data_IF_317634045019
#
_entry.id   IF_317634045019
#
_cell.length_a   1.000
_cell.length_b   1.000
_cell.length_c   1.000
_cell.angle_alpha   90.00
_cell.angle_beta   90.00
_cell.angle_gamma   90.00
#
_symmetry.space_group_name_H-M   'P 1'
#
loop_
_entity.id
_entity.type
_entity.pdbx_description
1 polymer ?
#
# COMPACT_ATOMS: atom_id res chain seq x y z
N UNK A 1 73.23 16.78 -8.15
CA UNK A 1 72.52 17.46 -9.11
C UNK A 1 71.19 17.75 -8.86
N UNK A 2 70.78 19.20 -8.58
CA UNK A 2 69.85 19.40 -8.22
C UNK A 2 68.48 20.17 -9.32
N UNK A 3 67.37 20.25 -9.09
CA UNK A 3 66.32 21.37 -9.87
C UNK A 3 65.31 20.97 -10.16
N UNK A 4 64.06 21.19 -9.81
CA UNK A 4 63.73 22.47 -9.32
C UNK A 4 62.03 22.36 -9.91
N UNK A 5 61.10 22.53 -8.45
CA UNK A 5 59.63 22.23 -8.90
C UNK A 5 58.97 23.30 -9.27
N UNK A 6 57.77 23.39 -10.25
CA UNK A 6 56.79 24.13 -10.64
C UNK A 6 55.49 23.74 -10.25
N UNK A 7 54.67 24.57 -9.86
CA UNK A 7 53.24 24.46 -9.30
C UNK A 7 52.52 25.29 -10.31
N UNK A 8 51.61 25.01 -10.97
CA UNK A 8 50.77 25.82 -11.76
C UNK A 8 49.34 25.98 -11.00
N UNK A 9 48.91 27.11 -10.64
CA UNK A 9 48.05 27.54 -10.18
C UNK A 9 47.36 28.57 -11.17
N UNK A 10 45.51 27.75 -11.28
CA UNK A 10 44.82 28.75 -12.29
C UNK A 10 43.59 28.98 -11.80
N UNK A 11 43.48 29.92 -11.87
CA UNK A 11 42.41 30.65 -10.93
C UNK A 11 40.95 31.08 -12.02
N UNK A 12 39.67 30.72 -11.30
CA UNK A 12 38.34 31.84 -11.95
C UNK A 12 38.64 32.37 -12.77
N UNK A 13 36.89 31.93 -12.81
CA UNK A 13 35.48 33.10 -13.33
C UNK A 13 34.45 31.93 -13.83
N UNK A 14 33.44 32.72 -12.68
CA UNK A 14 32.44 31.94 -13.01
C UNK A 14 31.05 33.23 -12.78
N UNK A 15 30.28 33.25 -14.07
CA UNK A 15 29.45 34.36 -13.73
C UNK A 15 28.09 34.27 -12.83
N UNK A 16 27.95 35.36 -12.22
CA UNK A 16 26.45 35.39 -11.44
C UNK A 16 25.76 36.45 -12.37
N UNK A 17 24.73 35.73 -12.67
CA UNK A 17 23.11 36.86 -13.49
C UNK A 17 22.03 36.69 -12.60
N UNK A 18 22.16 37.67 -11.52
CA UNK A 18 20.88 38.64 -11.20
C UNK A 18 20.32 39.47 -12.10
N UNK A 19 18.88 38.67 -12.05
CA UNK A 19 17.96 39.70 -12.94
C UNK A 19 16.52 40.25 -11.90
N UNK A 20 16.77 41.68 -11.62
CA UNK A 20 16.05 42.06 -10.91
C UNK A 20 15.02 43.12 -11.85
N UNK A 21 14.00 43.29 -11.85
CA UNK A 21 13.28 44.20 -12.11
C UNK A 21 12.01 44.25 -11.40
N UNK A 22 11.49 45.83 -10.80
CA UNK A 22 10.53 45.69 -10.83
C UNK A 22 9.20 46.05 -11.22
N UNK A 23 8.37 46.15 -10.14
CA UNK A 23 6.89 46.32 -10.25
C UNK A 23 6.06 46.90 -11.45
N UNK A 24 4.75 46.28 -11.69
CA UNK A 24 3.73 47.39 -12.38
C UNK A 24 2.32 46.75 -11.39
N UNK A 25 1.69 47.86 -10.54
CA UNK A 25 0.47 47.66 -10.19
C UNK A 25 -0.61 48.54 -11.01
N UNK A 26 -1.72 47.79 -10.72
CA UNK A 26 -2.75 48.30 -10.99
C UNK A 26 -4.07 47.89 -10.47
N UNK A 27 -4.56 48.73 -9.49
CA UNK A 27 -6.00 48.25 -8.83
C UNK A 27 -7.58 48.90 -9.56
N UNK A 28 -7.82 47.59 -9.66
CA UNK A 28 -9.73 47.58 -9.58
C UNK A 28 -10.21 45.82 -9.59
N UNK A 29 -10.67 45.98 -8.20
CA UNK A 29 -11.97 45.00 -7.70
C UNK A 29 -12.86 44.17 -9.19
N UNK A 30 -12.73 42.79 -8.62
CA UNK A 30 -13.82 42.63 -7.59
C UNK A 30 -13.67 41.52 -6.17
N UNK A 31 -14.01 41.82 -5.35
CA UNK A 31 -14.15 40.61 -4.29
C UNK A 31 -14.74 39.58 -4.45
N UNK A 32 -14.16 38.49 -4.29
CA UNK A 32 -15.25 37.64 -4.03
C UNK A 32 -14.19 36.92 -2.96
N UNK A 33 -14.64 37.30 -1.07
CA UNK A 33 -14.30 36.30 0.25
C UNK A 33 -14.62 34.81 -0.18
N UNK A 34 -14.07 34.30 0.47
CA UNK A 34 -14.02 33.45 1.50
C UNK A 34 -13.04 32.92 2.04
N UNK A 35 -12.62 32.92 3.15
CA UNK A 35 -12.47 31.83 4.39
C UNK A 35 -11.24 30.89 4.02
N UNK A 36 -9.95 31.26 3.77
CA UNK A 36 -8.98 30.08 4.08
C UNK A 36 -8.70 30.03 5.54
N UNK A 37 -9.52 29.78 6.36
CA UNK A 37 -9.40 28.99 7.56
C UNK A 37 -10.16 27.74 8.04
N UNK A 38 -9.80 26.67 7.89
CA UNK A 38 -10.28 25.60 8.92
C UNK A 38 -9.35 24.15 8.50
N UNK A 39 -9.07 23.79 9.65
CA UNK A 39 -8.11 22.30 9.77
C UNK A 39 -8.99 21.11 9.22
N UNK A 40 -9.21 20.73 7.94
CA UNK A 40 -9.73 20.25 7.30
C UNK A 40 -10.11 18.70 8.24
N UNK A 41 -10.99 18.63 8.62
CA UNK A 41 -11.60 17.31 9.38
C UNK A 41 -12.04 16.46 7.70
N UNK A 42 -12.26 14.99 8.12
CA UNK A 42 -12.57 14.39 6.33
C UNK A 42 -13.83 14.44 6.15
N UNK A 43 -13.72 15.28 4.81
CA UNK A 43 -15.31 15.55 4.41
C UNK A 43 -16.28 14.09 3.96
N UNK A 44 -17.00 14.38 4.17
CA UNK A 44 -18.35 13.33 4.51
C UNK A 44 -19.34 13.81 3.68
N UNK A 45 -19.38 14.81 2.33
CA UNK A 45 -20.82 15.21 2.29
C UNK A 45 -21.21 14.28 0.97
N UNK A 46 -21.27 13.07 1.04
CA UNK A 46 -21.63 11.95 -0.02
C UNK A 46 -20.87 12.05 -1.37
N UNK A 47 -21.00 11.30 -2.18
CA UNK A 47 -20.06 11.18 -3.32
C UNK A 47 -20.56 12.06 -4.20
N UNK A 48 -19.21 12.94 -5.00
CA UNK A 48 -19.81 13.28 -6.00
C UNK A 48 -19.91 13.35 -7.58
N UNK A 49 -19.44 11.65 -7.87
CA UNK A 49 -19.45 11.41 -8.96
C UNK A 49 -21.27 10.52 -9.40
N UNK A 50 -21.89 10.21 -8.29
CA UNK A 50 -23.17 9.99 -8.24
C UNK A 50 -24.23 10.82 -8.13
N UNK A 51 -23.82 12.15 -7.39
CA UNK A 51 -24.10 13.32 -7.07
C UNK A 51 -26.03 12.81 -6.66
N UNK A 52 -26.78 13.73 -7.66
CA UNK A 52 -28.18 14.00 -7.63
C UNK A 52 -29.04 12.62 -8.10
N UNK A 53 -28.03 11.48 -8.83
CA UNK A 53 -28.66 10.54 -9.66
C UNK A 53 -28.34 9.65 -8.50
N UNK A 54 -28.42 9.21 -7.47
CA UNK A 54 -27.84 7.74 -6.79
C UNK A 54 -29.64 7.68 -6.12
N UNK A 55 -29.23 6.67 -6.56
CA UNK A 55 -30.66 6.07 -6.00
C UNK A 55 -31.32 5.71 -4.84
N UNK A 56 -30.39 6.05 -4.07
CA UNK A 56 -30.39 5.75 -2.15
C UNK A 56 -29.98 4.61 -2.54
N UNK A 57 -29.73 3.20 -2.97
CA UNK A 57 -29.25 1.78 -2.62
C UNK A 57 -28.04 1.56 -3.36
N UNK A 58 -27.59 0.71 -2.41
CA UNK A 58 -25.98 0.31 -2.44
C UNK A 58 -25.84 -1.24 -2.57
N UNK A 59 -25.27 -1.76 -3.64
CA UNK A 59 -24.63 -3.09 -3.42
C UNK A 59 -23.13 -3.06 -3.69
N UNK A 60 -22.55 -4.32 -2.82
CA UNK A 60 -21.22 -4.05 -2.55
C UNK A 60 -20.57 -4.83 -1.37
N UNK A 61 -19.37 -5.46 -1.20
CA UNK A 61 -18.77 -6.10 -0.73
C UNK A 61 -17.51 -5.70 -0.45
N UNK A 62 -16.82 -5.82 0.92
CA UNK A 62 -15.58 -5.82 1.15
C UNK A 62 -14.88 -7.16 1.16
N UNK A 63 -14.56 -7.59 -0.06
CA UNK A 63 -14.12 -9.11 -0.13
C UNK A 63 -12.41 -9.74 0.10
N UNK A 64 -11.68 -8.85 0.09
CA UNK A 64 -10.50 -9.62 0.98
C UNK A 64 -9.50 -8.41 0.89
N UNK A 65 -8.60 -8.34 2.22
CA UNK A 65 -7.25 -7.77 2.77
C UNK A 65 -6.07 -9.02 2.52
N UNK A 66 -4.69 -8.18 1.81
CA UNK A 66 -3.44 -8.75 2.02
C UNK A 66 -3.05 -8.62 3.03
N UNK A 67 -1.92 -9.52 3.30
CA UNK A 67 -0.62 -9.41 3.84
C UNK A 67 0.09 -8.08 3.70
N UNK A 68 -0.14 -7.90 2.60
CA UNK A 68 0.42 -5.95 2.55
C UNK A 68 -0.58 -5.30 2.49
N UNK A 69 -1.76 -5.15 3.15
CA UNK A 69 -2.82 -4.13 3.45
C UNK A 69 -3.20 -3.56 1.93
N UNK A 70 -3.25 -4.26 0.88
CA UNK A 70 -4.22 -4.14 -0.36
C UNK A 70 -5.54 -4.81 -0.05
N UNK A 71 -6.35 -4.09 0.29
CA UNK A 71 -8.32 -4.50 -0.13
C UNK A 71 -8.64 -4.39 -1.20
N UNK A 72 -9.71 -4.97 -1.28
CA UNK A 72 -10.59 -5.00 -2.72
C UNK A 72 -11.77 -5.46 -2.21
N UNK A 73 -13.22 -4.86 -3.25
CA UNK A 73 -14.04 -5.23 -3.36
C UNK A 73 -14.85 -4.89 -4.50
N UNK A 74 -16.32 -4.66 -4.10
CA UNK A 74 -16.65 -3.96 -5.14
C UNK A 74 -18.23 -3.14 -4.38
N UNK A 75 -18.69 -2.05 -5.51
CA UNK A 75 -19.69 -1.03 -4.93
C UNK A 75 -20.35 -0.24 -6.31
N UNK A 76 -21.59 -0.61 -5.60
CA UNK A 76 -22.37 0.20 -7.42
C UNK A 76 -24.01 0.34 -6.72
N UNK A 77 -24.29 1.32 -8.01
CA UNK A 77 -25.69 1.44 -7.70
C UNK A 77 -26.41 1.11 -8.62
N UNK A 78 -27.39 -0.36 -8.03
CA UNK A 78 -27.73 -0.99 -8.96
C UNK A 78 -28.71 -0.59 -10.35
N UNK A 79 -29.53 0.90 -9.83
CA UNK A 79 -30.14 1.66 -10.73
C UNK A 79 -28.91 2.57 -11.72
N UNK A 80 -27.68 2.88 -11.35
CA UNK A 80 -27.16 3.55 -12.43
C UNK A 80 -25.74 3.16 -12.50
N UNK A 81 -25.21 1.67 -13.04
CA UNK A 81 -24.64 1.04 -13.40
C UNK A 81 -23.35 1.81 -14.42
N UNK A 82 -23.64 2.94 -14.95
CA UNK A 82 -22.79 3.74 -15.29
C UNK A 82 -21.89 5.01 -14.39
N UNK A 83 -22.34 4.91 -13.31
CA UNK A 83 -21.54 5.64 -12.67
C UNK A 83 -20.64 4.71 -11.75
N UNK A 84 -19.22 5.77 -11.10
CA UNK A 84 -18.94 4.97 -10.05
C UNK A 84 -18.96 5.53 -8.92
N UNK A 85 -18.68 4.64 -7.71
CA UNK A 85 -19.11 4.46 -6.40
C UNK A 85 -17.63 4.97 -5.33
N UNK A 86 -17.61 5.98 -4.75
CA UNK A 86 -16.73 6.18 -3.67
C UNK A 86 -16.88 5.17 -2.59
N UNK A 87 -15.86 4.89 -2.03
CA UNK A 87 -15.55 3.89 -1.14
C UNK A 87 -14.87 4.57 -0.01
N UNK A 88 -15.54 4.26 1.18
CA UNK A 88 -14.47 5.26 2.50
C UNK A 88 -14.57 3.88 3.34
N UNK A 89 -13.19 4.35 3.77
CA UNK A 89 -12.28 3.11 4.92
C UNK A 89 -12.05 3.14 6.45
N UNK A 90 -12.69 2.96 7.16
CA UNK A 90 -12.39 3.39 8.84
C UNK A 90 -11.40 2.15 8.91
N UNK A 91 -11.01 2.04 10.61
CA UNK A 91 -9.89 1.59 10.99
C UNK A 91 -10.19 1.30 12.70
N UNK A 92 -10.67 0.28 13.47
CA UNK A 92 -10.84 0.22 14.49
C UNK A 92 -11.97 0.67 15.02
N UNK A 93 -12.95 0.76 14.12
CA UNK A 93 -14.58 1.01 14.56
C UNK A 93 -15.02 1.68 13.43
N UNK A 94 -16.81 1.41 13.36
CA UNK A 94 -17.16 2.01 12.48
C UNK A 94 -17.51 3.41 12.39
N UNK A 95 -17.79 3.89 11.19
CA UNK A 95 -18.50 5.52 11.42
C UNK A 95 -18.80 6.11 12.39
N UNK A 96 -18.32 7.29 12.79
CA UNK A 96 -18.34 7.96 13.97
C UNK A 96 -17.67 7.56 15.09
N UNK A 97 -17.03 6.31 15.29
CA UNK A 97 -16.16 5.95 16.68
C UNK A 97 -14.81 5.23 16.21
N UNK A 98 -14.73 4.86 14.82
CA UNK A 98 -13.67 4.55 14.06
C UNK A 98 -12.71 5.52 13.21
N UNK A 99 -11.10 5.45 13.11
CA UNK A 99 -10.72 6.59 12.10
C UNK A 99 -10.80 6.03 10.36
N UNK A 100 -10.79 7.63 9.81
CA UNK A 100 -11.05 7.10 8.68
C UNK A 100 -9.53 7.28 8.16
N UNK A 101 -9.21 5.95 7.33
CA UNK A 101 -7.99 5.72 6.52
C UNK A 101 -7.60 6.06 5.25
N UNK A 102 -9.09 6.72 4.41
CA UNK A 102 -9.10 7.04 3.35
C UNK A 102 -10.59 6.86 2.36
N UNK A 103 -9.93 6.74 1.09
CA UNK A 103 -10.87 6.17 0.76
C UNK A 103 -10.93 6.00 -0.85
N UNK A 104 -11.33 5.20 -1.76
CA UNK A 104 -11.13 4.78 -2.73
C UNK A 104 -12.93 4.57 -4.06
N UNK A 105 -12.13 5.15 -5.31
CA UNK A 105 -13.09 4.81 -6.47
C UNK A 105 -13.32 3.53 -6.97
N UNK A 106 -14.40 3.32 -6.96
CA UNK A 106 -14.79 1.75 -7.42
C UNK A 106 -15.33 1.95 -8.96
N UNK A 107 -14.39 2.02 -9.86
CA UNK A 107 -14.09 2.20 -11.20
C UNK A 107 -13.67 1.56 -12.38
N UNK A 108 -13.05 0.29 -11.36
CA UNK A 108 -12.05 -0.79 -11.78
C UNK A 108 -12.54 -1.58 -13.15
N UNK A 109 -12.15 -1.80 -14.14
CA UNK A 109 -12.60 -2.59 -14.96
C UNK A 109 -11.95 -3.89 -14.42
N UNK A 110 -12.89 -5.03 -15.01
CA UNK A 110 -12.31 -6.60 -14.46
C UNK A 110 -13.40 -7.29 -14.93
N UNK A 111 -13.06 -8.93 -15.01
CA UNK A 111 -14.13 -9.45 -15.47
C UNK A 111 -15.28 -9.47 -14.25
N UNK A 112 -16.29 -9.92 -15.15
CA UNK A 112 -17.72 -10.29 -14.35
C UNK A 112 -18.91 -9.77 -14.00
N UNK A 113 -19.73 -9.46 -13.00
CA UNK A 113 -20.82 -9.05 -12.97
C UNK A 113 -20.77 -7.56 -12.59
N UNK A 114 -19.54 -7.51 -12.34
CA UNK A 114 -19.46 -5.96 -11.45
C UNK A 114 -18.27 -5.25 -12.01
N UNK A 115 -18.16 -5.64 -13.20
CA UNK A 115 -17.25 -5.17 -14.46
C UNK A 115 -17.26 -3.35 -13.92
N UNK A 116 -16.07 -2.77 -14.21
CA UNK A 116 -16.63 -1.13 -13.91
C UNK A 116 -17.01 -0.64 -12.58
N UNK A 117 -17.14 -1.59 -11.57
CA UNK A 117 -17.41 -1.33 -10.36
C UNK A 117 -16.63 -1.86 -8.84
N UNK A 118 -15.44 -2.38 -9.21
CA UNK A 118 -14.07 -2.87 -8.45
C UNK A 118 -14.15 -1.89 -8.03
N UNK A 119 -13.39 -1.64 -6.40
CA UNK A 119 -12.09 -1.15 -5.82
C UNK A 119 -10.84 -1.45 -5.40
N UNK A 120 -9.74 -0.98 -5.80
CA UNK A 120 -8.97 -1.41 -4.54
C UNK A 120 -8.11 0.22 -3.80
N UNK A 121 -7.44 -0.27 -2.57
CA UNK A 121 -7.47 0.48 -1.37
C UNK A 121 -6.33 -0.34 -0.76
N UNK A 122 -5.14 0.89 -0.68
CA UNK A 122 -3.83 0.43 0.10
C UNK A 122 -4.20 0.87 1.29
N UNK A 123 -3.61 0.40 2.42
CA UNK A 123 -4.06 0.65 3.80
C UNK A 123 -3.11 1.18 4.24
N UNK A 124 -3.16 2.79 4.95
CA UNK A 124 -2.05 3.47 4.96
C UNK A 124 -0.76 2.78 6.13
N UNK A 125 0.89 2.81 5.76
CA UNK A 125 1.93 2.23 6.87
C UNK A 125 1.65 1.95 8.36
N UNK A 126 0.88 3.20 9.12
CA UNK A 126 0.75 3.25 9.68
C UNK A 126 -0.57 2.51 11.03
N UNK A 127 -1.17 1.76 10.04
CA UNK A 127 -2.35 0.36 10.02
C UNK A 127 -1.61 -0.64 9.76
N UNK A 128 -0.58 -0.98 8.96
CA UNK A 128 0.19 -1.83 8.35
C UNK A 128 1.23 -1.89 9.32
N UNK A 129 1.21 -1.68 10.37
CA UNK A 129 1.88 -1.99 11.45
C UNK A 129 2.28 -3.68 12.13
N UNK A 130 1.35 -4.45 11.28
CA UNK A 130 1.64 -5.89 11.85
C UNK A 130 0.88 -6.36 13.45
N UNK A 131 -0.05 -5.10 13.56
CA UNK A 131 -1.10 -5.80 14.93
C UNK A 131 -2.35 -5.82 14.08
N UNK A 132 -3.03 -6.77 14.83
CA UNK A 132 -4.26 -7.48 14.66
C UNK A 132 -5.30 -5.74 14.39
N UNK A 133 -6.05 -5.91 13.49
CA UNK A 133 -7.04 -4.46 13.50
C UNK A 133 -7.97 -5.12 12.62
N UNK A 134 -9.36 -4.06 12.94
CA UNK A 134 -10.75 -4.21 12.16
C UNK A 134 -10.94 -2.96 10.99
N UNK A 135 -11.18 -3.85 9.80
CA UNK A 135 -11.04 -2.33 8.52
C UNK A 135 -12.55 -2.51 7.96
N UNK A 136 -13.39 -1.26 8.30
CA UNK A 136 -14.80 -1.12 7.62
C UNK A 136 -15.21 -0.36 6.21
N UNK A 137 -16.33 -0.70 5.30
CA UNK A 137 -15.91 -0.03 4.37
C UNK A 137 -17.57 0.88 4.20
N UNK A 138 -17.69 2.05 3.74
CA UNK A 138 -19.15 2.66 3.21
C UNK A 138 -19.09 3.06 1.95
N UNK A 139 -20.09 2.88 1.34
CA UNK A 139 -19.92 3.00 -0.45
C UNK A 139 -20.75 4.59 -0.12
N UNK A 140 -20.88 5.60 -1.11
CA UNK A 140 -21.35 6.64 -1.52
C UNK A 140 -21.55 7.83 -0.20
N UNK A 141 -20.97 7.46 0.81
CA UNK A 141 -21.38 8.37 2.49
C UNK A 141 -20.50 7.56 3.57
N UNK A 142 -19.84 7.83 4.53
CA UNK A 142 -19.22 7.72 5.56
C UNK A 142 -20.76 7.23 6.34
N UNK A 143 -21.45 6.69 6.39
CA UNK A 143 -22.54 6.07 7.41
C UNK A 143 -23.29 5.03 7.32
N UNK A 144 -23.69 4.28 8.71
CA UNK A 144 -24.10 3.15 8.59
C UNK A 144 -25.29 2.99 7.52
N UNK A 145 -25.95 3.53 6.97
CA UNK A 145 -26.97 3.14 5.26
C UNK A 145 -25.87 2.55 4.31
N UNK A 146 -25.00 2.49 4.68
CA UNK A 146 -24.46 2.70 3.18
C UNK A 146 -23.21 1.67 3.60
N UNK A 147 -23.34 0.96 4.80
CA UNK A 147 -21.96 -0.08 5.07
C UNK A 147 -21.94 -1.31 3.83
N UNK A 148 -20.57 -1.37 3.73
CA UNK A 148 -20.40 -3.13 2.70
C UNK A 148 -20.74 -4.43 3.97
N UNK A 149 -21.21 -5.16 2.87
CA UNK A 149 -20.92 -6.63 3.91
C UNK A 149 -19.65 -7.36 3.58
N UNK A 150 -18.93 -7.94 4.40
CA UNK A 150 -19.60 -7.93 5.65
C UNK A 150 -19.30 -6.78 6.44
N UNK A 151 -19.52 -6.62 7.46
CA UNK A 151 -19.88 -5.11 8.46
C UNK A 151 -18.06 -4.96 8.56
N UNK A 152 -17.61 -5.98 8.94
CA UNK A 152 -15.91 -5.59 8.89
C UNK A 152 -15.15 -6.60 8.46
N UNK A 153 -14.04 -6.60 7.57
CA UNK A 153 -12.56 -7.58 7.76
C UNK A 153 -12.00 -7.47 9.02
N UNK A 154 -11.68 -8.13 9.90
CA UNK A 154 -10.16 -8.38 10.46
C UNK A 154 -8.68 -8.12 9.76
N UNK A 155 -7.76 -8.00 10.03
CA UNK A 155 -6.80 -8.11 9.09
C UNK A 155 -5.29 -8.04 9.56
N UNK A 156 -4.46 -8.36 9.45
CA UNK A 156 -2.88 -7.82 10.28
C UNK A 156 -2.04 -8.09 8.68
N UNK A 157 -0.96 -6.44 8.52
CA UNK A 157 -1.26 -5.93 7.31
C UNK A 157 0.60 -5.24 7.80
N UNK A 158 1.42 -5.16 6.68
CA UNK A 158 2.89 -5.41 6.98
C UNK A 158 3.04 -4.48 5.61
N UNK A 159 3.86 -3.09 6.11
CA UNK A 159 4.57 -2.45 5.14
C UNK A 159 5.96 -3.30 4.86
N UNK A 160 6.45 -3.75 4.17
CA UNK A 160 7.77 -4.28 3.61
C UNK A 160 9.10 -2.97 4.37
N UNK A 161 10.20 -3.93 4.69
CA UNK A 161 11.58 -3.07 4.86
C UNK A 161 12.03 -3.55 4.36
N UNK A 162 12.52 -5.25 3.68
CA UNK A 162 13.95 -5.41 3.36
C UNK A 162 13.34 -6.09 2.25
N UNK A 163 12.76 -5.44 1.06
CA UNK A 163 12.38 -6.00 -0.38
C UNK A 163 13.88 -5.85 -0.92
N UNK A 164 15.04 -5.35 -0.78
CA UNK A 164 16.36 -4.59 -1.08
C UNK A 164 16.93 -6.37 -0.79
N UNK A 165 16.67 -6.42 0.77
CA UNK A 165 17.65 -7.83 1.14
C UNK A 165 17.63 -8.46 0.21
N UNK A 166 15.81 -8.98 0.18
CA UNK A 166 15.50 -10.52 -0.84
C UNK A 166 15.81 -10.47 -2.14
N UNK A 167 15.83 -8.60 -2.49
CA UNK A 167 16.06 -8.74 -3.90
C UNK A 167 17.74 -9.22 -4.65
N UNK A 168 18.32 -8.93 -3.46
CA UNK A 168 20.11 -9.20 -3.57
C UNK A 168 20.18 -10.81 -3.09
N UNK A 169 19.66 -11.10 -2.10
CA UNK A 169 20.12 -12.64 -1.36
C UNK A 169 18.85 -14.04 -2.70
N UNK A 170 17.81 -13.82 -2.56
CA UNK A 170 16.65 -14.35 -2.48
C UNK A 170 15.72 -14.95 -3.90
N UNK A 171 15.31 -13.78 -4.76
CA UNK A 171 14.79 -13.04 -5.86
C UNK A 171 14.99 -14.42 -6.41
N UNK A 172 16.59 -14.55 -6.89
CA UNK A 172 17.21 -15.32 -8.45
C UNK A 172 16.65 -16.73 -7.73
N UNK A 173 17.12 -17.03 -7.02
CA UNK A 173 16.62 -18.47 -6.58
C UNK A 173 15.02 -19.06 -6.39
N UNK A 174 14.30 -17.95 -6.11
CA UNK A 174 13.04 -18.06 -6.04
C UNK A 174 12.39 -18.10 -7.56
N UNK A 175 13.23 -16.97 -7.86
CA UNK A 175 12.33 -16.65 -10.13
C UNK A 175 13.04 -18.12 -10.40
N UNK A 176 14.12 -18.30 -10.01
CA UNK A 176 14.85 -19.50 -11.43
C UNK A 176 14.66 -20.98 -10.74
N UNK A 177 14.26 -21.32 -9.15
CA UNK A 177 13.99 -22.55 -9.00
C UNK A 177 12.75 -22.90 -8.91
N UNK A 178 12.04 -22.12 -7.87
CA UNK A 178 10.85 -22.83 -7.43
C UNK A 178 9.79 -22.15 -8.39
N UNK A 179 9.58 -21.17 -9.04
CA UNK A 179 8.90 -21.05 -10.32
C UNK A 179 8.73 -21.96 -11.08
N UNK A 180 9.14 -23.21 -10.66
CA UNK A 180 9.32 -24.62 -11.71
C UNK A 180 7.83 -25.47 -11.50
N UNK A 181 7.86 -25.27 -10.21
CA UNK A 181 6.77 -25.85 -9.50
C UNK A 181 5.42 -24.78 -9.16
N UNK A 182 5.66 -23.78 -8.83
CA UNK A 182 4.42 -22.77 -8.56
C UNK A 182 4.53 -21.62 -9.63
N UNK A 183 3.70 -20.38 -9.51
CA UNK A 183 4.23 -18.92 -9.90
C UNK A 183 4.17 -18.17 -8.66
N UNK A 184 4.85 -17.53 -8.66
CA UNK A 184 5.11 -16.67 -7.67
C UNK A 184 5.68 -15.16 -7.92
N UNK A 185 5.26 -14.34 -7.51
CA UNK A 185 5.66 -12.60 -7.44
C UNK A 185 6.01 -12.42 -6.25
N UNK A 186 6.89 -11.40 -5.32
CA UNK A 186 7.57 -11.03 -4.47
C UNK A 186 6.56 -10.70 -3.27
N UNK A 187 5.18 -10.19 -3.82
CA UNK A 187 3.70 -9.58 -3.42
C UNK A 187 2.92 -10.86 -2.63
N UNK A 188 2.76 -11.77 -3.45
CA UNK A 188 2.63 -13.45 -3.04
C UNK A 188 3.30 -14.27 -1.82
N UNK A 189 4.51 -14.13 -2.08
CA UNK A 189 5.57 -15.09 -1.69
C UNK A 189 5.91 -14.02 -0.28
N UNK A 190 5.99 -13.12 0.22
CA UNK A 190 6.65 -12.24 1.02
C UNK A 190 4.68 -12.04 1.83
N UNK A 191 3.62 -11.89 1.35
CA UNK A 191 2.56 -10.92 2.24
C UNK A 191 1.41 -12.31 2.26
N UNK A 192 1.72 -14.17 2.04
CA UNK A 192 0.73 -15.29 1.63
C UNK A 192 1.47 -16.04 2.83
N UNK A 193 1.29 -17.38 2.48
CA UNK A 193 1.57 -18.51 3.14
C UNK A 193 2.87 -18.85 3.49
N UNK A 194 3.86 -18.52 2.86
CA UNK A 194 5.39 -18.55 3.53
C UNK A 194 5.73 -18.28 4.54
N UNK A 195 5.40 -16.92 4.99
CA UNK A 195 5.20 -16.10 6.01
C UNK A 195 4.69 -16.85 6.94
N UNK A 196 4.07 -17.85 7.16
CA UNK A 196 3.61 -18.76 8.41
C UNK A 196 3.72 -19.52 8.87
N UNK A 197 4.10 -19.34 10.33
CA UNK A 197 3.54 -18.34 10.95
C UNK A 197 4.22 -17.07 11.29
N UNK A 198 3.51 -16.10 11.22
CA UNK A 198 4.08 -14.47 10.80
C UNK A 198 4.85 -14.23 12.22
N UNK A 199 5.45 -13.11 12.43
CA UNK A 199 5.96 -12.91 13.60
C UNK A 199 5.07 -12.92 15.22
N UNK A 200 3.48 -12.31 14.47
CA UNK A 200 2.57 -11.83 15.68
C UNK A 200 1.87 -13.60 15.93
N UNK A 201 2.26 -14.34 15.40
CA UNK A 201 1.61 -16.03 15.67
C UNK A 201 2.91 -16.83 15.95
N UNK A 202 4.07 -16.00 16.29
CA UNK A 202 5.26 -16.83 17.02
C UNK A 202 6.43 -17.14 15.69
N UNK A 203 6.07 -16.52 14.61
CA UNK A 203 7.09 -17.00 13.74
C UNK A 203 8.41 -16.08 13.90
N UNK A 204 9.29 -16.55 13.63
CA UNK A 204 10.87 -16.83 13.60
C UNK A 204 11.44 -16.73 12.50
N UNK A 205 12.69 -16.73 12.23
CA UNK A 205 13.70 -16.30 11.28
C UNK A 205 13.85 -18.34 10.74
N UNK A 206 13.70 -19.58 11.92
CA UNK A 206 14.21 -20.55 11.63
C UNK A 206 12.61 -21.00 11.65
N UNK A 207 11.13 -20.94 11.56
CA UNK A 207 10.06 -21.57 12.15
C UNK A 207 9.21 -21.34 10.86
N UNK A 208 9.22 -20.58 10.33
CA UNK A 208 8.26 -19.76 9.14
C UNK A 208 8.50 -20.81 7.84
N UNK A 209 7.30 -20.80 7.34
CA UNK A 209 7.16 -22.00 5.86
C UNK A 209 7.95 -21.50 4.77
N UNK A 210 8.45 -20.51 5.06
CA UNK A 210 9.59 -20.47 3.92
C UNK A 210 10.71 -21.23 4.16
N UNK A 211 11.65 -20.64 5.07
CA UNK A 211 12.32 -21.41 5.98
C UNK A 211 12.43 -23.10 6.31
N UNK A 212 11.49 -23.58 6.49
CA UNK A 212 11.52 -24.86 6.31
C UNK A 212 11.10 -25.29 5.26
N UNK A 213 10.21 -24.70 3.82
CA UNK A 213 10.68 -25.36 2.65
C UNK A 213 11.78 -25.74 2.04
N UNK A 214 12.83 -24.59 2.44
CA UNK A 214 14.12 -24.75 1.79
C UNK A 214 15.15 -25.99 3.05
N UNK A 215 14.66 -26.67 4.09
CA UNK A 215 15.33 -27.46 4.41
C UNK A 215 15.09 -28.52 4.12
N UNK A 216 13.61 -28.64 3.52
CA UNK A 216 12.77 -30.02 2.65
C UNK A 216 11.77 -30.00 2.23
N UNK A 217 10.89 -30.38 0.84
CA UNK A 217 9.76 -30.26 0.53
C UNK A 217 9.86 -31.18 -0.86
N UNK A 218 8.58 -31.23 -0.82
CA UNK A 218 8.43 -32.41 -2.32
C UNK A 218 9.64 -32.00 -3.56
N UNK A 219 9.62 -30.17 -3.88
CA UNK A 219 10.77 -29.86 -4.57
C UNK A 219 11.65 -29.74 -4.41
N UNK A 220 12.41 -30.43 -2.88
CA UNK A 220 13.80 -30.77 -2.57
C UNK A 220 14.56 -30.23 -1.05
N UNK A 221 15.83 -30.63 -1.35
CA UNK A 221 16.38 -29.84 -0.17
C UNK A 221 17.29 -28.68 -0.52
N UNK A 222 17.21 -27.72 -0.05
CA UNK A 222 18.20 -26.36 -0.40
C UNK A 222 19.75 -26.17 0.79
N UNK A 223 18.83 -26.33 1.87
CA UNK A 223 19.84 -26.49 2.90
C UNK A 223 19.94 -27.63 3.86
N UNK A 224 20.98 -27.53 4.64
CA UNK A 224 20.55 -28.80 5.98
C UNK A 224 21.19 -28.52 6.96
N UNK A 225 21.91 -26.66 7.18
CA UNK A 225 22.22 -26.27 8.40
C UNK A 225 21.86 -25.17 8.31
N UNK A 226 21.47 -24.28 9.58
CA UNK A 226 20.67 -22.93 9.01
C UNK A 226 21.68 -21.81 8.54
N UNK A 227 23.19 -22.11 8.67
CA UNK A 227 23.96 -21.49 7.98
C UNK A 227 24.56 -21.79 6.51
N UNK A 228 23.72 -22.21 5.91
CA UNK A 228 23.75 -22.83 4.15
C UNK A 228 22.99 -22.09 3.81
N UNK A 229 23.45 -21.56 2.52
CA UNK A 229 22.31 -20.97 1.28
C UNK A 229 21.44 -21.87 1.22
N UNK A 230 20.03 -21.54 0.87
CA UNK A 230 19.32 -19.81 1.14
C UNK A 230 19.01 -19.82 2.79
N UNK A 231 19.32 -20.84 3.63
CA UNK A 231 18.47 -20.38 5.32
C UNK A 231 19.41 -19.43 5.92
N UNK A 232 20.61 -19.47 5.82
CA UNK A 232 21.21 -18.35 6.10
C UNK A 232 20.47 -16.62 5.57
N UNK A 233 20.06 -16.42 4.75
CA UNK A 233 20.19 -15.30 3.68
C UNK A 233 18.58 -15.08 4.35
N UNK A 234 17.58 -16.42 4.00
CA UNK A 234 16.25 -16.44 4.85
C UNK A 234 16.13 -15.65 6.22
N UNK A 235 17.10 -16.17 6.87
CA UNK A 235 17.04 -15.64 8.44
C UNK A 235 17.78 -13.74 8.15
N UNK A 236 18.38 -13.86 7.48
CA UNK A 236 19.31 -12.46 7.26
C UNK A 236 17.79 -11.60 6.97
N UNK A 237 17.05 -11.76 5.87
CA UNK A 237 16.41 -11.23 5.41
C UNK A 237 15.03 -10.99 6.23
N UNK A 238 14.60 -11.82 7.11
CA UNK A 238 13.30 -12.51 8.05
C UNK A 238 14.04 -11.23 9.12
N UNK A 239 15.26 -11.58 9.11
CA UNK A 239 15.57 -10.64 10.53
C UNK A 239 15.24 -8.52 10.54
N UNK A 240 16.08 -8.25 8.99
CA UNK A 240 15.82 -7.02 8.45
C UNK A 240 13.90 -7.00 7.99
N UNK A 241 13.28 -7.24 7.88
CA UNK A 241 12.05 -7.08 7.54
C UNK A 241 11.12 -7.26 9.49
N UNK A 242 11.37 -7.69 9.94
CA UNK A 242 10.83 -7.90 11.53
C UNK A 242 11.34 -7.43 12.24
N UNK A 243 12.60 -7.00 12.70
CA UNK A 243 13.50 -6.55 13.50
C UNK A 243 13.89 -5.26 13.33
#
# INVERSE_FOLDING_TARGET
MTKQRAFFSLAITGFILSFLFTNCSDPSQQAQTDQNSETAGPDTSGNPEVGSEFSGIIKGSLDSISASGKVWGYALDPKNKDKSIRVYFYVDGPVGTGTLIGNALANIQSLGANAGHYYSFTIPAAYANAKAHKLYAYAHAASPSFSLTPAYLSFTAFTPKAEMIYNQGLNSLVTGTCNRCHSWNFKDLFYGPLMSPSPFQGGSPTNNLFYKKMMGHAGGTFCIKPTDFPCSDIQTWWSAEFN
#
